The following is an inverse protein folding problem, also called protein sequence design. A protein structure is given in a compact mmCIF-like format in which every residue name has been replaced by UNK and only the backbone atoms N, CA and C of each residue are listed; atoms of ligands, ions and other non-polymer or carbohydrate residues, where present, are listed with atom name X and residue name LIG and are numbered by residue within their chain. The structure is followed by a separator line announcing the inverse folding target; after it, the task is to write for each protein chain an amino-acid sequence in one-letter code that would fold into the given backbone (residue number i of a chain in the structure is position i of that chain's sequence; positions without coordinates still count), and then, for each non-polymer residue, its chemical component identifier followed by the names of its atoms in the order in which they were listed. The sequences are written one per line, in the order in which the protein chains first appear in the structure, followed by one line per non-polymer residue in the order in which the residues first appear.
data_IF_432910034232
#
_entry.id   IF_432910034232
#
_cell.length_a   1.000
_cell.length_b   1.000
_cell.length_c   1.000
_cell.angle_alpha   90.00
_cell.angle_beta   90.00
_cell.angle_gamma   90.00
#
_symmetry.space_group_name_H-M   'P 1'
#
loop_
_entity.id
_entity.type
_entity.pdbx_description
1 polymer ?
#
# COMPACT_ATOMS: atom_id res chain seq x y z
N UNK A 1 10.30 -8.53 -3.70
CA UNK A 1 10.32 -8.01 -2.19
C UNK A 1 10.74 -9.40 -1.52
N UNK A 2 11.64 -9.27 -0.42
CA UNK A 2 12.00 -10.96 0.35
C UNK A 2 11.54 -11.51 1.06
N UNK A 3 11.15 -12.62 1.32
CA UNK A 3 10.35 -13.31 2.25
C UNK A 3 10.91 -12.33 3.69
N UNK A 4 12.13 -12.33 4.11
CA UNK A 4 12.38 -11.85 5.48
C UNK A 4 13.01 -10.12 5.64
N UNK A 5 12.59 -9.60 4.44
CA UNK A 5 13.29 -8.35 4.50
C UNK A 5 14.26 -8.16 3.93
N UNK A 6 15.51 -9.03 3.96
CA UNK A 6 16.89 -9.04 3.81
C UNK A 6 17.07 -9.43 2.46
N UNK A 7 17.58 -7.96 2.09
CA UNK A 7 18.03 -7.38 0.49
C UNK A 7 19.45 -6.55 0.75
N UNK A 8 20.25 -7.17 -0.50
CA UNK A 8 21.53 -6.20 -0.43
C UNK A 8 21.71 -6.27 -2.58
N UNK A 9 22.15 -4.65 -2.04
CA UNK A 9 22.18 -4.11 -3.73
C UNK A 9 23.46 -4.79 -4.27
N UNK A 10 23.61 -5.12 -5.38
CA UNK A 10 25.22 -5.60 -5.91
C UNK A 10 25.53 -4.32 -6.55
N UNK A 11 26.51 -3.80 -6.28
CA UNK A 11 27.80 -3.13 -6.79
C UNK A 11 27.87 -3.08 -8.19
N UNK A 12 28.17 -4.33 -8.61
CA UNK A 12 28.12 -4.72 -10.17
C UNK A 12 27.12 -4.28 -11.20
N UNK A 13 25.98 -4.55 -10.60
CA UNK A 13 24.66 -4.29 -11.71
C UNK A 13 23.82 -3.44 -11.02
N UNK A 14 23.62 -3.28 -9.77
CA UNK A 14 22.85 -2.21 -8.98
C UNK A 14 21.72 -2.99 -8.71
N UNK A 15 21.79 -3.64 -9.16
CA UNK A 15 19.95 -4.75 -8.62
C UNK A 15 20.32 -5.37 -7.11
N UNK A 16 18.82 -5.24 -6.53
CA UNK A 16 18.45 -5.86 -5.09
C UNK A 16 18.00 -6.90 -5.17
N UNK A 17 18.86 -8.18 -4.72
CA UNK A 17 19.04 -9.55 -4.18
C UNK A 17 18.54 -9.99 -2.99
N UNK A 18 17.48 -10.93 -3.09
CA UNK A 18 16.82 -11.65 -1.79
C UNK A 18 18.28 -12.80 -1.73
N UNK A 19 19.37 -12.03 -0.51
CA UNK A 19 20.65 -13.07 -0.86
C UNK A 19 20.31 -14.27 0.40
N UNK A 20 19.80 -14.16 1.29
CA UNK A 20 19.31 -15.35 2.65
C UNK A 20 18.10 -15.51 2.45
N UNK A 21 17.08 -14.97 1.65
CA UNK A 21 15.53 -15.28 1.69
C UNK A 21 15.14 -15.66 0.54
N UNK A 22 14.26 -15.87 0.00
CA UNK A 22 13.25 -16.15 -1.15
C UNK A 22 12.48 -14.71 -2.09
N UNK A 23 12.48 -14.73 -3.15
CA UNK A 23 11.43 -14.03 -3.47
C UNK A 23 10.01 -14.40 -2.65
N UNK A 24 9.39 -13.43 -2.51
CA UNK A 24 7.92 -13.68 -1.82
C UNK A 24 7.33 -13.62 -3.25
N UNK A 25 6.64 -15.15 -2.56
CA UNK A 25 5.32 -15.51 -4.38
C UNK A 25 3.90 -14.58 -4.62
N UNK A 26 3.49 -14.18 -3.43
CA UNK A 26 2.22 -13.20 -3.79
C UNK A 26 2.72 -11.62 -2.24
N UNK A 27 2.77 -10.36 -3.11
CA UNK A 27 2.78 -9.47 -2.49
C UNK A 27 1.08 -9.00 -1.85
N UNK A 28 0.66 -8.60 -0.21
CA UNK A 28 -0.69 -8.46 -0.24
C UNK A 28 -0.74 -7.20 0.27
N UNK A 29 -1.74 -5.88 0.19
CA UNK A 29 -2.43 -5.16 0.39
C UNK A 29 -2.94 -5.53 1.68
N UNK A 30 -2.59 -5.57 2.84
CA UNK A 30 -3.31 -6.01 3.71
C UNK A 30 -3.83 -7.15 3.36
N UNK A 31 -5.47 -7.26 3.35
CA UNK A 31 -5.99 -8.40 2.72
C UNK A 31 -5.99 -9.17 0.80
N UNK A 32 -5.63 -8.09 0.59
CA UNK A 32 -5.60 -8.10 -1.26
C UNK A 32 -4.52 -9.01 -1.92
N UNK A 33 -4.36 -9.56 -2.47
CA UNK A 33 -3.33 -10.06 -3.36
C UNK A 33 -3.26 -8.88 -4.65
N UNK A 34 -2.02 -7.91 -4.20
CA UNK A 34 -1.64 -7.27 -5.40
C UNK A 34 -0.82 -7.55 -7.21
N UNK A 35 -2.00 -7.76 -7.58
CA UNK A 35 -1.25 -8.36 -9.20
C UNK A 35 -0.14 -7.97 -9.55
N UNK A 36 0.67 -9.38 -10.11
CA UNK A 36 1.47 -9.32 -10.56
C UNK A 36 1.90 -8.22 -11.43
N UNK A 37 1.02 -7.60 -12.53
CA UNK A 37 1.69 -6.87 -13.06
C UNK A 37 1.71 -5.19 -12.54
N UNK A 38 1.68 -4.78 -11.16
CA UNK A 38 1.93 -3.71 -10.20
C UNK A 38 3.13 -4.28 -10.02
N UNK A 39 4.03 -5.36 -9.59
CA UNK A 39 5.17 -5.43 -8.96
C UNK A 39 6.19 -5.15 -9.08
N UNK A 40 7.29 -4.82 -9.07
CA UNK A 40 8.51 -5.12 -9.37
C UNK A 40 9.04 -6.77 -9.17
N UNK A 41 10.23 -6.51 -10.37
CA UNK A 41 10.69 -7.51 -10.92
C UNK A 41 11.66 -8.00 -9.36
N UNK A 42 11.68 -9.15 -9.07
CA UNK A 42 12.45 -10.15 -8.07
C UNK A 42 13.48 -10.77 -8.63
N UNK A 43 14.75 -10.51 -7.66
CA UNK A 43 15.92 -11.80 -7.94
C UNK A 43 16.64 -11.80 -6.60
N UNK A 44 16.57 -13.19 -6.99
CA UNK A 44 17.10 -14.01 -5.39
C UNK A 44 18.97 -14.27 -5.96
N UNK A 45 19.67 -14.70 -4.52
CA UNK A 45 20.65 -14.62 -4.99
C UNK A 45 21.46 -16.20 -4.14
N UNK A 46 21.59 -17.48 -4.66
CA UNK A 46 21.67 -18.53 -4.09
C UNK A 46 22.86 -19.01 -4.83
N UNK A 47 24.35 -19.35 -3.33
CA UNK A 47 25.10 -19.85 -3.93
C UNK A 47 25.87 -19.16 -5.21
N UNK A 48 26.41 -17.82 -5.25
CA UNK A 48 26.64 -16.76 -6.01
C UNK A 48 25.73 -16.80 -7.29
N UNK A 49 24.62 -17.90 -7.50
CA UNK A 49 23.87 -17.30 -9.01
C UNK A 49 22.67 -16.76 -8.77
N UNK A 50 22.94 -15.36 -9.12
CA UNK A 50 21.77 -14.74 -9.12
C UNK A 50 20.90 -15.05 -10.51
N UNK A 51 19.70 -14.85 -10.19
CA UNK A 51 18.49 -15.28 -10.59
C UNK A 51 17.43 -14.62 -10.80
N UNK A 52 16.61 -13.59 -11.91
CA UNK A 52 15.45 -13.23 -11.75
C UNK A 52 14.28 -14.39 -11.80
N UNK A 53 13.65 -14.09 -10.31
CA UNK A 53 12.74 -15.15 -10.23
C UNK A 53 11.02 -14.51 -10.29
N UNK A 54 10.77 -13.36 -10.62
CA UNK A 54 9.65 -12.70 -10.93
C UNK A 54 9.99 -11.72 -12.18
N UNK A 55 9.39 -11.65 -13.47
CA UNK A 55 9.94 -10.55 -13.87
C UNK A 55 9.11 -9.36 -13.12
N UNK A 56 9.02 -8.19 -14.44
CA UNK A 56 8.85 -6.72 -13.60
C UNK A 56 7.85 -6.32 -14.63
N UNK A 57 6.60 -6.36 -13.81
CA UNK A 57 5.34 -6.02 -14.00
C UNK A 57 5.46 -4.59 -15.50
N UNK A 58 4.14 -4.42 -15.60
CA UNK A 58 3.43 -3.29 -16.35
C UNK A 58 3.86 -2.21 -15.12
N UNK A 59 3.87 -1.87 -14.32
CA UNK A 59 3.94 -1.09 -13.55
C UNK A 59 2.78 0.19 -13.02
N UNK A 60 2.58 1.19 -12.39
CA UNK A 60 1.41 1.91 -12.03
C UNK A 60 2.35 3.09 -13.12
N UNK A 61 1.47 3.54 -13.72
CA UNK A 61 2.14 5.15 -14.64
C UNK A 61 2.12 6.54 -13.49
N UNK A 62 2.86 7.16 -14.19
CA UNK A 62 3.16 8.75 -12.85
C UNK A 62 1.90 9.10 -13.30
N UNK A 63 1.51 9.08 -11.20
CA UNK A 63 -0.37 9.71 -10.78
C UNK A 63 -0.94 8.98 -11.15
N UNK A 64 -0.93 7.60 -11.10
CA UNK A 64 -1.89 6.33 -10.80
C UNK A 64 -2.01 6.20 -9.56
N UNK A 65 -2.95 5.57 -8.96
CA UNK A 65 -3.00 5.17 -8.26
C UNK A 65 -4.00 3.85 -8.14
N UNK A 66 -3.77 2.34 -7.73
CA UNK A 66 -4.58 1.59 -7.87
C UNK A 66 -4.58 1.08 -6.10
N UNK A 67 -5.98 0.97 -6.33
CA UNK A 67 -7.24 0.98 -5.27
C UNK A 67 -7.59 -0.68 -5.24
N UNK A 68 -7.37 -1.46 -4.37
CA UNK A 68 -8.56 -2.67 -4.36
C UNK A 68 -9.41 -2.64 -3.13
N UNK A 69 -9.97 -3.13 -3.54
CA UNK A 69 -11.79 -3.33 -2.75
C UNK A 69 -12.31 -4.60 -2.00
N UNK A 70 -12.66 -4.38 -1.06
CA UNK A 70 -13.00 -5.32 -0.43
C UNK A 70 -14.25 -5.84 0.43
N UNK A 71 -14.75 -6.62 0.67
CA UNK A 71 -15.87 -6.52 1.55
C UNK A 71 -15.72 -7.92 2.99
N UNK A 72 -14.66 -7.28 3.47
CA UNK A 72 -14.64 -8.84 4.86
C UNK A 72 -14.98 -8.03 5.92
N UNK A 73 -15.85 -8.87 6.16
CA UNK A 73 -16.97 -8.35 7.76
C UNK A 73 -15.76 -8.59 9.12
N UNK A 74 -15.02 -10.01 8.74
CA UNK A 74 -14.47 -10.45 10.05
C UNK A 74 -13.25 -9.82 10.48
N UNK A 75 -12.95 -8.42 9.42
CA UNK A 75 -11.64 -7.59 10.07
C UNK A 75 -12.15 -6.11 10.38
N UNK A 76 -13.39 -5.93 10.58
CA UNK A 76 -14.17 -4.98 10.66
C UNK A 76 -13.99 -4.63 12.53
N UNK A 77 -14.01 -3.58 13.05
CA UNK A 77 -14.28 -3.43 14.47
C UNK A 77 -15.59 -3.44 14.81
N UNK A 78 -16.51 -3.02 15.70
CA UNK A 78 -17.56 -3.09 16.18
C UNK A 78 -17.97 -1.71 15.53
N UNK A 79 -19.10 -1.10 15.30
CA UNK A 79 -19.31 -0.10 14.63
C UNK A 79 -18.27 0.82 13.25
N UNK A 80 -17.68 0.02 12.94
CA UNK A 80 -16.81 0.59 11.68
C UNK A 80 -17.78 0.22 10.63
N UNK A 81 -17.82 1.18 9.58
CA UNK A 81 -18.59 0.55 8.15
C UNK A 81 -17.93 0.36 7.14
N UNK A 82 -16.75 1.03 7.43
CA UNK A 82 -15.08 0.87 6.24
C UNK A 82 -13.97 1.19 6.66
N UNK A 83 -13.23 0.98 6.73
CA UNK A 83 -11.93 0.66 6.64
C UNK A 83 -10.94 1.38 5.14
N UNK A 84 -9.91 1.94 5.05
CA UNK A 84 -9.04 2.52 4.19
C UNK A 84 -7.55 2.14 4.79
N UNK A 85 -6.68 1.86 3.98
CA UNK A 85 -5.06 1.94 4.32
C UNK A 85 -4.44 2.15 2.67
N UNK A 86 -3.14 2.78 3.12
CA UNK A 86 -2.45 2.66 2.27
C UNK A 86 -1.23 1.41 2.08
N UNK A 87 -0.85 0.85 1.10
CA UNK A 87 0.42 -0.16 1.30
C UNK A 87 1.56 -0.08 1.06
N UNK A 88 1.75 0.97 0.10
CA UNK A 88 3.11 1.44 -0.33
C UNK A 88 3.17 2.43 -0.61
N UNK A 89 4.15 3.11 -0.57
CA UNK A 89 4.45 4.79 -1.02
C UNK A 89 5.51 4.61 -1.36
N UNK A 90 5.66 5.65 -2.98
CA UNK A 90 6.37 6.26 -4.39
C UNK A 90 8.06 5.53 -3.25
N UNK A 91 9.39 4.80 -3.54
CA UNK A 91 10.02 4.58 -2.82
C UNK A 91 11.17 5.91 -4.17
N UNK A 92 11.11 6.33 -4.96
CA UNK A 92 11.73 7.36 -5.22
C UNK A 92 11.20 8.81 -4.94
N UNK A 93 10.49 9.34 -4.21
CA UNK A 93 10.13 10.35 -3.84
C UNK A 93 10.64 10.65 -2.30
N UNK A 94 11.48 9.04 -1.68
CA UNK A 94 12.25 9.39 -0.54
C UNK A 94 13.21 10.06 -0.42
N UNK A 95 13.55 10.84 -1.77
CA UNK A 95 15.18 12.29 -1.91
C UNK A 95 14.43 13.27 -1.35
N UNK A 96 14.34 13.82 -0.02
CA UNK A 96 15.28 14.99 0.32
C UNK A 96 13.82 16.24 0.37
N UNK A 97 13.50 16.34 1.60
CA UNK A 97 12.22 17.58 2.08
C UNK A 97 11.07 16.72 2.43
N UNK A 98 10.85 16.10 3.22
CA UNK A 98 9.81 15.90 4.21
C UNK A 98 8.26 15.81 3.62
N UNK A 99 7.99 15.75 2.22
CA UNK A 99 6.73 15.72 1.24
C UNK A 99 6.77 15.17 0.24
N UNK A 100 6.49 13.64 0.38
CA UNK A 100 6.17 13.33 -0.89
C UNK A 100 5.90 11.70 -0.17
N UNK A 101 5.03 11.82 0.95
CA UNK A 101 4.50 10.55 0.75
C UNK A 101 3.39 10.01 -0.61
N UNK A 102 3.51 9.77 -1.83
CA UNK A 102 2.82 9.91 -3.23
C UNK A 102 2.19 7.98 -2.51
N UNK A 103 1.14 7.69 -1.41
CA UNK A 103 1.04 5.99 -1.69
C UNK A 103 -0.02 6.02 -3.45
N UNK A 104 0.83 5.04 -3.34
CA UNK A 104 0.40 4.70 -4.92
C UNK A 104 -0.42 3.33 -4.75
N UNK A 105 -0.62 2.53 -3.86
CA UNK A 105 -1.36 1.18 -3.91
C UNK A 105 -2.27 1.40 -2.38
N UNK A 106 -3.41 1.17 -2.29
CA UNK A 106 -4.09 1.27 -1.22
C UNK A 106 -5.29 0.15 -1.12
N UNK A 107 -5.83 -0.07 -0.37
CA UNK A 107 -7.01 -0.92 -0.05
C UNK A 107 -8.01 -0.20 0.94
N UNK A 108 -9.68 -0.36 0.07
CA UNK A 108 -10.61 -0.19 0.96
C UNK A 108 -11.55 -1.24 1.16
N UNK A 109 -11.82 -1.17 2.46
CA UNK A 109 -12.73 -2.62 2.80
C UNK A 109 -14.02 -1.91 3.48
N UNK A 110 -15.10 -2.42 2.58
CA UNK A 110 -16.65 -2.36 3.00
C UNK A 110 -16.82 -3.54 4.38
N UNK A 111 -17.18 -3.07 5.20
CA UNK A 111 -17.67 -3.68 6.50
C UNK A 111 -19.49 -4.14 6.58
N UNK A 112 -20.13 -3.96 5.66
CA UNK A 112 -21.43 -3.84 5.40
C UNK A 112 -21.73 -5.55 4.53
N UNK A 113 -22.78 -6.20 5.58
CA UNK A 113 -22.77 -7.75 4.46
C UNK A 113 -23.88 -7.34 3.64
N UNK A 114 -23.52 -8.08 2.40
CA UNK A 114 -24.18 -8.17 1.12
C UNK A 114 -25.57 -8.14 1.02
N UNK A 115 -26.18 -7.51 2.18
CA UNK A 115 -27.70 -7.26 2.60
C UNK A 115 -27.80 -5.84 2.73
N UNK A 116 -26.96 -5.11 3.71
CA UNK A 116 -26.90 -4.08 4.54
C UNK A 116 -26.45 -3.21 3.03
N UNK A 117 -25.61 -3.71 2.43
CA UNK A 117 -24.84 -3.07 0.78
C UNK A 117 -25.69 -2.51 0.07
N UNK A 118 -26.58 -3.71 -0.49
CA UNK A 118 -27.80 -3.64 -1.50
C UNK A 118 -29.11 -2.86 -0.81
N UNK A 119 -29.13 -2.39 0.53
CA UNK A 119 -30.45 -1.63 1.16
C UNK A 119 -29.56 0.01 0.98
N UNK A 120 -28.56 -0.04 1.29
CA UNK A 120 -27.72 1.40 1.14
C UNK A 120 -28.06 2.22 0.52
N UNK A 121 -28.63 3.33 0.13
CA UNK A 121 -28.25 4.22 -0.81
C UNK A 121 -26.74 4.44 -1.71
N UNK A 122 -26.94 4.51 -3.11
CA UNK A 122 -25.68 4.50 -3.61
C UNK A 122 -24.80 6.15 -3.27
N UNK A 123 -25.81 6.82 -2.65
CA UNK A 123 -25.21 7.89 -2.53
C UNK A 123 -24.25 7.88 -0.99
N UNK A 124 -24.80 7.04 -0.12
CA UNK A 124 -24.10 6.67 0.85
C UNK A 124 -23.28 5.85 0.89
N UNK A 125 -23.25 4.64 0.13
CA UNK A 125 -21.72 4.18 -0.40
C UNK A 125 -20.80 5.00 -1.10
N UNK A 126 -20.93 5.46 -1.82
CA UNK A 126 -20.18 7.12 -2.86
C UNK A 126 -19.69 7.87 -1.44
N UNK A 127 -20.32 8.46 -0.76
CA UNK A 127 -19.71 9.46 0.29
C UNK A 127 -18.70 8.81 1.14
N UNK A 128 -19.04 7.36 1.56
CA UNK A 128 -18.22 6.71 2.74
C UNK A 128 -17.04 5.78 1.84
N UNK A 129 -16.68 5.49 0.16
CA UNK A 129 -15.85 5.11 -0.29
C UNK A 129 -15.08 6.57 -0.67
N UNK A 130 -15.48 7.65 -0.62
CA UNK A 130 -14.88 8.90 -0.54
C UNK A 130 -13.57 9.35 0.39
N UNK A 131 -14.63 9.02 1.96
CA UNK A 131 -13.98 9.30 3.23
C UNK A 131 -13.11 8.31 2.77
N UNK A 132 -13.28 7.11 2.22
CA UNK A 132 -11.77 6.57 2.78
C UNK A 132 -11.15 6.23 1.63
N UNK A 133 -11.21 6.50 0.30
CA UNK A 133 -10.51 6.96 -0.68
C UNK A 133 -9.32 8.22 -0.08
N UNK A 134 -10.09 9.20 0.64
CA UNK A 134 -9.23 10.01 1.07
C UNK A 134 -7.84 9.72 2.10
N UNK A 135 -8.35 8.86 2.79
CA UNK A 135 -7.53 8.10 3.88
C UNK A 135 -6.05 7.57 2.85
N UNK A 136 -6.54 7.17 1.93
CA UNK A 136 -5.59 6.68 1.54
C UNK A 136 -4.73 7.91 -0.01
N UNK A 137 -5.24 8.66 -0.29
CA UNK A 137 -4.40 10.06 -0.71
C UNK A 137 -3.84 10.84 0.58
N UNK A 138 -3.43 10.03 1.78
CA UNK A 138 -3.30 10.80 2.49
C UNK A 138 -4.09 11.79 3.37
N UNK A 139 -4.82 12.12 3.76
CA UNK A 139 -5.86 12.71 4.47
C UNK A 139 -5.87 11.88 5.50
N UNK A 140 -4.81 10.98 6.45
CA UNK A 140 -4.73 10.28 7.85
C UNK A 140 -3.98 11.31 8.71
N UNK A 141 -4.05 10.76 10.30
CA UNK A 141 -3.50 11.54 10.89
C UNK A 141 -1.83 10.95 10.83
N UNK A 142 -1.75 9.84 10.32
CA UNK A 142 -0.10 9.81 10.55
C UNK A 142 0.39 10.63 9.08
N UNK A 143 -0.12 10.79 8.01
CA UNK A 143 0.33 11.81 7.44
C UNK A 143 0.34 12.89 7.78
N UNK A 144 -0.11 13.95 8.09
CA UNK A 144 -0.48 15.10 9.07
C UNK A 144 0.65 15.21 9.98
N UNK A 145 0.63 13.98 11.22
CA UNK A 145 1.77 14.21 12.15
C UNK A 145 2.89 14.43 11.74
N UNK A 146 3.46 13.77 10.58
CA UNK A 146 4.42 14.07 9.84
C UNK A 146 4.67 14.98 8.86
N UNK A 147 3.98 16.61 8.78
CA UNK A 147 3.71 17.58 8.27
C UNK A 147 5.03 18.10 8.85
N UNK A 148 6.18 18.73 8.27
CA UNK A 148 6.88 19.58 9.06
C UNK A 148 6.00 21.19 9.02
N UNK A 149 5.56 21.31 8.30
CA UNK A 149 4.89 23.12 8.31
C UNK A 149 3.49 23.43 9.14
N UNK A 150 3.10 22.14 9.32
CA UNK A 150 2.04 21.93 9.72
C UNK A 150 1.66 22.35 11.76
N UNK A 151 1.06 23.68 11.87
CA UNK A 151 0.81 24.16 12.98
C UNK A 151 0.16 23.24 14.18
N UNK A 152 1.04 23.32 14.91
CA UNK A 152 0.54 22.58 16.41
C UNK A 152 -0.58 22.33 17.07
N UNK A 153 -1.18 23.63 16.59
CA UNK A 153 -3.01 23.63 16.69
C UNK A 153 -3.47 22.47 15.59
N UNK A 154 -3.46 22.40 14.48
CA UNK A 154 -3.24 20.79 13.62
C UNK A 154 -2.89 19.90 13.84
N UNK A 155 -2.14 19.44 15.02
CA UNK A 155 -1.83 17.79 15.63
C UNK A 155 -2.89 17.45 15.80
N UNK A 156 -3.01 16.52 15.45
CA UNK A 156 -4.04 15.45 16.50
C UNK A 156 -2.90 14.59 17.50
N UNK A 157 -3.22 15.05 19.12
CA UNK A 157 -2.79 13.98 19.81
C UNK A 157 -2.65 12.90 19.47
N UNK A 158 -1.75 12.30 19.89
CA UNK A 158 -1.48 11.16 19.64
C UNK A 158 -1.95 9.96 20.88
N UNK A 159 -3.08 9.33 20.29
CA UNK A 159 -3.68 8.19 20.26
C UNK A 159 -3.36 7.16 20.95
#
# INVERSE_FOLDING_TARGET
MCIKGYHYTDWNDNISYCGESQCMKQRTCRNEIIPDDYLSACYEQRNRKKTQVFPEGGGLAPNELLITVTNLKLDCGANVAAWAIFCEEDPNTKREVYFNLSPFIGEVNFCSDEKNTLQSTDQSLANLGKHEIGHILGFNQRTYNNLPDLDYSFRLDKS
#
